data_IF_194951118248
#
_entry.id   IF_194951118248
#
_cell.length_a   1.000
_cell.length_b   1.000
_cell.length_c   1.000
_cell.angle_alpha   90.00
_cell.angle_beta   90.00
_cell.angle_gamma   90.00
#
_symmetry.space_group_name_H-M   'P 1'
#
loop_
_entity.id
_entity.type
_entity.pdbx_description
1 polymer ?
#
# COMPACT_ATOMS: atom_id res chain seq x y z
N UNK A 1 8.29 -18.05 -10.44
CA UNK A 1 7.90 -16.95 -10.37
C UNK A 1 7.35 -15.82 -10.90
N UNK A 2 8.01 -15.62 -11.96
CA UNK A 2 7.93 -14.51 -12.70
C UNK A 2 8.18 -13.32 -12.72
N UNK A 3 9.36 -13.33 -12.00
CA UNK A 3 10.41 -12.26 -11.51
C UNK A 3 9.60 -11.33 -10.52
N UNK A 4 9.43 -12.07 -9.39
CA UNK A 4 8.12 -11.28 -8.32
C UNK A 4 7.06 -11.16 -8.77
N UNK A 5 6.17 -11.63 -9.79
CA UNK A 5 4.65 -11.35 -10.29
C UNK A 5 5.13 -10.48 -11.93
N UNK A 6 6.29 -9.36 -12.20
CA UNK A 6 6.25 -8.26 -12.65
C UNK A 6 6.07 -9.04 -13.87
N UNK A 7 6.37 -10.04 -14.36
CA UNK A 7 6.94 -10.69 -15.87
C UNK A 7 5.10 -11.53 -16.50
N UNK A 8 4.27 -10.76 -16.36
CA UNK A 8 2.45 -11.14 -16.24
C UNK A 8 2.56 -11.53 -17.63
N UNK A 9 3.21 -11.14 -18.62
CA UNK A 9 2.96 -11.69 -20.08
C UNK A 9 4.18 -12.12 -20.51
N UNK A 10 5.46 -12.83 -19.91
CA UNK A 10 6.27 -13.57 -20.29
C UNK A 10 7.15 -12.58 -20.28
N UNK A 11 8.54 -13.12 -20.87
CA UNK A 11 10.10 -12.25 -20.98
C UNK A 11 9.66 -12.27 -22.65
N UNK A 12 10.36 -11.27 -22.89
CA UNK A 12 10.65 -10.91 -24.43
C UNK A 12 9.15 -10.67 -24.70
N UNK A 13 8.04 -9.79 -24.18
CA UNK A 13 6.75 -9.85 -24.88
C UNK A 13 7.20 -9.08 -26.11
N UNK A 14 6.77 -9.39 -27.61
CA UNK A 14 7.27 -8.73 -28.72
C UNK A 14 6.20 -6.73 -28.50
N UNK A 15 5.25 -6.86 -28.44
CA UNK A 15 4.99 -5.14 -28.22
C UNK A 15 5.33 -4.73 -27.42
N UNK A 16 5.83 -5.22 -25.94
CA UNK A 16 6.75 -4.47 -25.20
C UNK A 16 7.90 -3.87 -25.70
N UNK A 17 9.05 -5.07 -26.02
CA UNK A 17 10.15 -4.74 -26.14
C UNK A 17 10.27 -3.77 -27.77
N UNK A 18 8.96 -3.96 -28.61
CA UNK A 18 9.15 -2.71 -29.66
C UNK A 18 8.51 -1.43 -29.00
N UNK A 19 7.61 -1.23 -27.98
CA UNK A 19 7.63 0.04 -27.74
C UNK A 19 8.90 0.53 -27.07
N UNK A 20 9.72 -0.49 -26.25
CA UNK A 20 10.40 0.15 -25.54
C UNK A 20 11.96 0.76 -26.05
N UNK A 21 11.71 -0.18 -27.48
CA UNK A 21 13.16 0.31 -28.37
C UNK A 21 12.47 1.86 -29.20
N UNK A 22 11.22 1.52 -29.47
CA UNK A 22 10.48 3.25 -30.14
C UNK A 22 10.82 4.39 -29.04
N UNK A 23 10.72 4.09 -27.93
CA UNK A 23 10.89 5.03 -26.94
C UNK A 23 12.29 5.54 -26.62
N UNK A 24 13.66 4.77 -26.91
CA UNK A 24 14.73 5.13 -27.13
C UNK A 24 15.07 6.00 -27.96
N UNK A 25 14.21 5.60 -29.18
CA UNK A 25 14.83 6.35 -30.44
C UNK A 25 14.29 7.76 -30.52
N UNK A 26 13.47 7.85 -29.40
CA UNK A 26 12.75 9.16 -29.43
C UNK A 26 13.64 10.34 -28.54
N UNK A 27 13.68 9.43 -27.16
CA UNK A 27 14.41 10.12 -25.94
C UNK A 27 14.36 9.20 -24.87
N UNK A 28 15.33 8.70 -23.90
CA UNK A 28 15.86 8.09 -23.02
C UNK A 28 14.95 8.89 -21.35
N UNK A 29 15.04 10.02 -21.17
CA UNK A 29 14.52 10.71 -20.01
C UNK A 29 14.70 12.09 -20.40
N UNK A 30 13.16 12.39 -19.46
CA UNK A 30 12.65 14.10 -19.09
C UNK A 30 12.34 13.68 -18.03
N UNK A 31 13.00 15.22 -17.38
CA UNK A 31 12.87 15.16 -15.94
C UNK A 31 11.35 15.63 -15.30
N UNK A 32 10.64 16.00 -14.72
CA UNK A 32 9.62 16.17 -14.42
C UNK A 32 9.43 17.88 -13.72
N UNK A 33 10.45 18.05 -13.38
CA UNK A 33 10.69 19.36 -12.80
C UNK A 33 10.71 20.81 -13.80
N UNK A 34 9.14 21.04 -14.02
CA UNK A 34 9.23 22.32 -14.67
C UNK A 34 8.86 21.46 -16.35
N UNK A 35 8.84 20.67 -16.33
CA UNK A 35 8.59 19.34 -17.52
C UNK A 35 7.86 18.33 -17.50
N UNK A 36 7.31 18.15 -18.88
CA UNK A 36 6.21 16.58 -19.09
C UNK A 36 6.95 16.28 -20.40
N UNK A 37 6.13 14.89 -21.05
CA UNK A 37 6.38 14.56 -22.19
C UNK A 37 4.70 13.43 -22.40
N UNK A 38 4.89 13.33 -23.64
CA UNK A 38 3.94 12.39 -24.11
C UNK A 38 3.32 11.37 -23.32
N UNK A 39 4.11 10.22 -23.05
CA UNK A 39 4.09 9.49 -22.74
C UNK A 39 3.37 8.63 -21.20
N UNK A 40 4.29 10.14 -20.08
CA UNK A 40 3.62 10.24 -19.09
C UNK A 40 2.00 10.95 -19.14
N UNK A 41 2.08 11.68 -19.62
CA UNK A 41 0.59 11.97 -19.82
C UNK A 41 -0.48 11.36 -20.10
N UNK A 42 -0.27 10.57 -21.37
CA UNK A 42 -1.23 9.46 -21.68
C UNK A 42 -1.42 8.02 -20.68
N UNK A 43 0.04 7.82 -20.37
CA UNK A 43 0.01 6.79 -18.87
C UNK A 43 -0.95 7.65 -17.92
N UNK A 44 -1.01 8.64 -17.29
CA UNK A 44 -1.83 9.21 -15.77
C UNK A 44 -3.04 9.88 -16.34
N UNK A 45 -3.36 9.36 -18.02
CA UNK A 45 -5.16 9.77 -18.61
C UNK A 45 -5.83 8.03 -18.16
N UNK A 46 -4.79 7.16 -18.40
CA UNK A 46 -5.28 5.77 -18.67
C UNK A 46 -5.54 5.25 -17.26
N UNK A 47 -4.67 5.85 -16.44
CA UNK A 47 -4.82 5.28 -14.91
C UNK A 47 -5.62 6.20 -14.59
N UNK A 48 -5.85 7.37 -14.27
CA UNK A 48 -7.55 7.91 -13.70
C UNK A 48 -8.70 7.26 -14.50
N UNK A 49 -8.53 7.18 -15.51
CA UNK A 49 -9.72 6.37 -16.27
C UNK A 49 -9.72 5.12 -15.57
N UNK A 50 -8.68 4.00 -14.58
CA UNK A 50 -8.98 3.11 -14.14
C UNK A 50 -9.15 3.12 -12.61
N UNK A 51 -8.43 3.99 -12.00
CA UNK A 51 -8.94 3.97 -10.15
C UNK A 51 -10.13 4.42 -10.22
N UNK A 52 -10.40 4.65 -8.90
CA UNK A 52 -12.01 4.78 -8.08
C UNK A 52 -12.30 6.27 -8.27
N UNK A 53 -13.38 6.48 -8.39
CA UNK A 53 -13.69 7.70 -7.77
C UNK A 53 -12.84 8.37 -6.80
N UNK A 54 -12.75 9.99 -6.89
CA UNK A 54 -11.67 10.53 -5.96
C UNK A 54 -10.15 10.02 -5.78
N UNK A 55 -9.54 9.92 -6.62
CA UNK A 55 -8.25 9.51 -6.77
C UNK A 55 -7.80 10.06 -8.53
N UNK A 56 -7.82 11.49 -8.46
CA UNK A 56 -7.49 12.98 -9.52
C UNK A 56 -6.09 12.81 -10.01
N UNK A 57 -5.39 12.38 -9.15
CA UNK A 57 -3.62 12.45 -9.06
C UNK A 57 -2.66 11.78 -9.86
N UNK A 58 -1.68 11.53 -10.58
CA UNK A 58 -0.71 10.75 -10.47
C UNK A 58 1.03 11.08 -9.80
N UNK A 59 1.40 10.45 -8.86
CA UNK A 59 2.61 10.40 -8.73
C UNK A 59 3.59 9.33 -9.69
N UNK A 60 4.57 9.52 -10.42
CA UNK A 60 5.59 8.67 -10.92
C UNK A 60 6.43 8.54 -9.69
N UNK A 61 6.69 7.52 -9.46
CA UNK A 61 8.44 6.88 -8.89
C UNK A 61 9.20 5.70 -9.34
N UNK A 62 10.39 5.36 -8.78
CA UNK A 62 11.03 4.39 -9.36
C UNK A 62 11.05 3.35 -8.88
N UNK A 63 10.45 3.09 -7.31
CA UNK A 63 9.93 1.37 -7.47
C UNK A 63 8.67 1.58 -6.07
N UNK A 64 8.18 0.37 -5.69
CA UNK A 64 7.42 0.29 -5.08
C UNK A 64 7.79 0.82 -3.47
N UNK A 65 9.12 0.25 -2.86
CA UNK A 65 9.10 1.31 -1.77
C UNK A 65 9.51 2.74 -1.94
N UNK A 66 9.95 3.24 -2.80
CA UNK A 66 9.70 4.67 -2.96
C UNK A 66 8.36 5.16 -3.12
N UNK A 67 7.54 4.28 -4.17
CA UNK A 67 5.84 4.70 -3.71
C UNK A 67 5.47 4.84 -2.32
N UNK A 68 5.71 3.86 -1.37
CA UNK A 68 5.40 4.19 -0.06
C UNK A 68 6.15 5.00 0.48
N UNK A 69 7.40 5.26 0.35
CA UNK A 69 8.10 6.46 0.80
C UNK A 69 7.00 7.70 0.61
N UNK A 70 6.67 8.10 -0.62
CA UNK A 70 5.97 9.12 -1.33
C UNK A 70 4.59 9.55 -0.85
N UNK A 71 3.81 8.17 -0.53
CA UNK A 71 2.30 8.20 -0.01
C UNK A 71 2.08 8.39 1.16
N UNK A 72 2.99 7.73 2.20
CA UNK A 72 3.89 8.30 3.34
C UNK A 72 4.08 10.29 3.76
N UNK A 73 5.09 10.57 3.12
CA UNK A 73 5.19 11.71 2.90
C UNK A 73 3.73 12.97 2.75
N UNK A 74 3.19 12.35 1.50
CA UNK A 74 1.75 12.98 1.23
C UNK A 74 0.96 13.26 2.27
N UNK A 75 0.36 11.93 2.90
CA UNK A 75 -0.36 11.57 4.24
C UNK A 75 -0.05 12.57 5.47
N UNK A 76 1.84 12.93 5.63
CA UNK A 76 2.23 13.50 6.97
C UNK A 76 1.94 15.19 6.44
N UNK A 77 1.94 15.41 5.11
CA UNK A 77 2.08 16.91 4.54
C UNK A 77 0.71 17.16 4.47
N UNK A 78 -0.63 16.66 4.44
CA UNK A 78 -1.50 16.80 3.94
C UNK A 78 -2.19 17.02 5.98
N UNK A 79 -1.68 16.23 7.20
CA UNK A 79 -2.42 16.52 8.32
C UNK A 79 -1.06 18.13 8.66
N UNK A 80 -0.35 18.38 8.14
CA UNK A 80 1.09 19.27 8.84
C UNK A 80 0.70 20.51 7.93
N UNK A 81 -0.21 20.63 6.17
CA UNK A 81 -0.75 21.59 6.11
C UNK A 81 -2.14 22.07 5.91
N UNK A 82 -3.02 21.70 7.10
CA UNK A 82 -4.12 21.79 8.03
C UNK A 82 -4.40 23.01 8.63
N UNK A 83 -4.96 23.54 8.99
CA UNK A 83 -4.90 25.20 9.60
C UNK A 83 -5.64 24.65 11.01
N UNK A 84 -5.87 23.60 11.00
CA UNK A 84 -5.96 23.42 12.68
C UNK A 84 -4.55 22.44 13.23
N UNK A 85 -3.82 23.32 13.93
CA UNK A 85 -2.77 22.78 14.47
C UNK A 85 -2.79 21.39 15.68
N UNK A 86 -3.91 21.16 15.88
CA UNK A 86 -4.00 20.35 16.91
C UNK A 86 -3.59 18.84 16.03
N UNK A 87 -4.32 18.64 14.93
CA UNK A 87 -4.09 17.52 13.49
C UNK A 87 -2.36 17.32 13.57
N UNK A 88 -1.34 18.56 13.73
CA UNK A 88 -0.15 18.08 13.55
C UNK A 88 0.51 17.17 14.11
N UNK A 89 -0.05 16.54 14.76
CA UNK A 89 0.28 15.59 16.03
C UNK A 89 0.07 14.11 15.27
N UNK A 90 -0.54 14.29 14.22
CA UNK A 90 -0.90 13.07 13.16
C UNK A 90 0.53 13.00 12.40
N UNK A 91 1.50 12.05 12.91
CA UNK A 91 2.66 11.56 12.57
C UNK A 91 2.78 9.82 12.94
N UNK A 92 2.36 9.53 13.11
CA UNK A 92 2.14 7.84 13.28
C UNK A 92 1.87 7.14 12.07
N UNK A 93 2.24 6.02 11.77
CA UNK A 93 1.21 4.91 10.90
C UNK A 93 0.74 4.59 11.65
N UNK A 94 -0.13 3.30 11.15
CA UNK A 94 -1.32 2.25 11.58
C UNK A 94 -1.01 1.24 10.67
N UNK A 95 -0.39 -0.04 10.67
CA UNK A 95 -0.90 -1.26 9.67
C UNK A 95 -1.18 -2.39 10.95
N UNK A 96 -1.18 -3.76 10.20
CA UNK A 96 -1.42 -4.51 10.92
C UNK A 96 0.27 -5.56 10.53
N UNK A 97 0.49 -6.78 11.45
CA UNK A 97 1.63 -7.73 11.55
C UNK A 97 1.49 -8.60 10.05
N UNK A 98 2.78 -8.80 9.77
CA UNK A 98 2.78 -9.87 8.55
C UNK A 98 2.50 -9.18 6.94
N UNK A 99 2.79 -7.68 6.89
CA UNK A 99 2.58 -6.76 6.05
C UNK A 99 4.37 -6.76 6.01
N UNK A 100 4.25 -6.42 3.79
CA UNK A 100 5.92 -5.61 3.77
C UNK A 100 5.19 -4.63 2.64
N UNK A 101 6.15 -3.61 2.67
CA UNK A 101 5.56 -2.54 2.27
C UNK A 101 7.33 -1.87 1.39
N UNK A 102 8.29 -2.50 1.50
CA UNK A 102 9.83 -2.02 1.07
C UNK A 102 10.78 -2.07 1.49
N UNK A 103 11.43 -1.78 1.11
CA UNK A 103 13.04 -1.57 1.89
C UNK A 103 13.88 -0.82 2.30
N UNK A 104 13.01 0.73 2.18
CA UNK A 104 13.76 2.22 2.49
C UNK A 104 13.12 2.05 3.85
N UNK A 105 13.47 3.15 4.77
CA UNK A 105 13.50 3.37 5.75
C UNK A 105 12.12 3.45 6.55
N UNK A 106 11.07 3.98 5.85
CA UNK A 106 9.86 4.46 6.02
C UNK A 106 8.87 3.25 5.83
N UNK A 107 9.22 2.31 4.89
CA UNK A 107 8.29 0.93 4.54
C UNK A 107 8.67 -0.06 5.78
N UNK A 108 10.06 -0.06 5.83
CA UNK A 108 10.57 -0.84 7.02
C UNK A 108 9.99 -0.27 8.10
N UNK A 109 9.81 0.39 8.93
CA UNK A 109 9.06 0.79 9.82
C UNK A 109 7.47 0.42 9.86
N UNK A 110 7.08 0.01 8.49
CA UNK A 110 5.58 -0.37 8.61
C UNK A 110 5.68 -2.18 7.85
N UNK A 111 6.45 -2.91 7.89
CA UNK A 111 6.97 -4.02 7.54
C UNK A 111 6.82 -4.95 8.79
N UNK A 112 6.29 -6.32 8.98
CA UNK A 112 6.43 -6.81 10.40
C UNK A 112 7.58 -6.83 11.37
N UNK A 113 7.32 -6.47 12.67
CA UNK A 113 8.61 -6.13 13.13
C UNK A 113 8.76 -7.35 13.84
N UNK A 114 8.63 -8.61 14.28
CA UNK A 114 8.76 -9.49 14.41
C UNK A 114 9.31 -10.99 13.73
N UNK A 115 8.70 -10.98 12.64
CA UNK A 115 9.56 -11.88 11.65
C UNK A 115 9.35 -11.40 10.50
N UNK A 116 9.56 -10.28 10.12
CA UNK A 116 9.76 -9.75 9.24
C UNK A 116 11.19 -9.71 8.45
N UNK A 117 11.69 -9.46 7.26
CA UNK A 117 12.79 -9.32 6.81
C UNK A 117 13.71 -8.35 7.30
N UNK A 118 13.49 -7.46 8.07
CA UNK A 118 14.21 -6.51 8.66
C UNK A 118 14.22 -6.20 10.21
N UNK A 119 14.26 -7.19 11.02
CA UNK A 119 14.42 -7.30 12.31
C UNK A 119 15.85 -6.78 12.61
N UNK A 120 17.15 -6.67 12.05
CA UNK A 120 18.43 -6.38 12.28
C UNK A 120 18.22 -4.76 12.42
N UNK A 121 17.17 -4.25 11.76
CA UNK A 121 16.75 -2.68 12.24
C UNK A 121 15.72 -2.05 12.95
N UNK A 122 15.79 -2.73 14.17
CA UNK A 122 14.60 -2.63 14.92
C UNK A 122 15.47 -1.67 16.34
N UNK A 123 14.47 -0.79 16.56
CA UNK A 123 15.17 0.34 17.31
C UNK A 123 15.85 1.26 16.53
N UNK A 124 16.22 0.89 15.54
CA UNK A 124 17.20 2.34 14.30
C UNK A 124 15.54 2.91 13.39
N UNK A 125 14.74 2.36 12.72
CA UNK A 125 13.49 2.79 11.98
C UNK A 125 12.00 3.30 13.27
N UNK A 126 11.45 4.32 12.79
CA UNK A 126 10.96 4.56 13.83
C UNK A 126 9.37 3.57 14.03
N UNK A 127 9.27 3.71 15.72
CA UNK A 127 7.92 2.83 15.90
C UNK A 127 6.69 3.14 15.26
N UNK A 128 6.12 2.11 15.07
CA UNK A 128 4.64 2.43 14.59
C UNK A 128 3.98 1.29 15.27
N UNK A 129 2.20 1.48 14.77
CA UNK A 129 1.10 1.14 15.72
C UNK A 129 0.97 -0.25 14.52
N UNK A 130 0.75 -1.49 15.72
CA UNK A 130 0.27 -2.65 14.84
C UNK A 130 -0.70 -3.37 15.18
N UNK A 131 -1.64 -3.33 14.10
CA UNK A 131 -2.79 -4.53 15.02
C UNK A 131 -1.85 -5.68 14.75
N UNK A 132 -3.02 -6.88 15.01
CA UNK A 132 -2.54 -8.24 14.77
C UNK A 132 -2.80 -8.42 13.22
N UNK A 133 -2.12 -9.92 13.32
CA UNK A 133 -1.90 -10.14 12.01
C UNK A 133 -3.42 -10.57 11.43
N UNK A 134 -4.21 -10.46 9.93
CA UNK A 134 -5.34 -10.44 9.64
C UNK A 134 -6.33 -12.05 10.09
N UNK A 135 -7.47 -11.88 10.33
CA UNK A 135 -7.48 -13.76 10.24
C UNK A 135 -7.72 -13.72 8.81
N UNK A 136 -7.40 -15.71 8.62
CA UNK A 136 -7.12 -15.77 7.49
C UNK A 136 -8.32 -15.73 6.92
N UNK A 137 -8.66 -15.94 5.16
CA UNK A 137 -9.76 -16.32 4.62
C UNK A 137 -9.53 -17.88 4.57
N UNK A 138 -10.36 -18.53 5.13
CA UNK A 138 -10.12 -20.02 5.32
C UNK A 138 -10.66 -20.85 4.02
N UNK A 139 -11.34 -19.94 3.19
CA UNK A 139 -12.28 -20.82 1.95
C UNK A 139 -11.10 -20.16 0.62
N UNK A 140 -10.05 -19.67 0.90
CA UNK A 140 -9.07 -19.06 -0.15
C UNK A 140 -7.60 -19.38 0.27
N UNK A 141 -7.62 -19.64 1.60
CA UNK A 141 -6.52 -19.82 1.88
C UNK A 141 -5.73 -21.42 2.08
N UNK A 142 -4.89 -21.60 1.26
CA UNK A 142 -4.26 -23.03 1.19
C UNK A 142 -3.82 -23.26 2.41
N UNK A 143 -3.93 -22.37 3.51
CA UNK A 143 -3.51 -23.26 4.99
C UNK A 143 -4.27 -23.01 6.01
N UNK A 144 -4.59 -24.36 6.91
CA UNK A 144 -5.12 -24.16 8.44
C UNK A 144 -5.33 -22.57 8.95
N UNK A 145 -6.44 -22.47 9.23
CA UNK A 145 -6.52 -21.06 10.38
C UNK A 145 -5.64 -22.09 11.45
N UNK A 146 -4.90 -20.72 12.68
CA UNK A 146 -3.98 -20.87 13.21
C UNK A 146 -4.99 -20.94 14.68
N UNK A 147 -5.76 -19.66 14.56
CA UNK A 147 -6.94 -19.04 15.49
C UNK A 147 -8.44 -18.74 14.58
N UNK A 148 -9.01 -18.78 15.39
CA UNK A 148 -10.25 -18.08 14.72
C UNK A 148 -10.98 -17.29 15.16
N UNK A 149 -10.52 -15.97 14.98
CA UNK A 149 -10.83 -15.19 15.22
C UNK A 149 -11.34 -14.03 14.28
N UNK A 150 -12.97 -13.64 14.28
CA UNK A 150 -13.82 -13.34 13.89
C UNK A 150 -13.47 -12.34 12.94
N UNK A 151 -13.85 -11.49 11.66
CA UNK A 151 -13.63 -10.30 11.34
C UNK A 151 -14.16 -9.01 12.24
N UNK A 152 -15.57 -9.79 12.38
CA UNK A 152 -16.25 -8.73 13.70
C UNK A 152 -14.99 -8.38 14.69
N UNK A 153 -15.03 -9.60 16.08
CA UNK A 153 -13.76 -9.46 17.16
C UNK A 153 -12.79 -8.55 16.47
N UNK A 154 -11.72 -8.77 14.96
CA UNK A 154 -10.86 -8.07 14.65
C UNK A 154 -11.24 -6.83 14.88
N UNK A 155 -11.99 -6.41 13.95
CA UNK A 155 -12.88 -4.62 13.82
C UNK A 155 -13.01 -3.97 15.04
N UNK A 156 -13.39 -5.38 16.08
CA UNK A 156 -13.61 -4.43 17.02
C UNK A 156 -12.24 -4.36 18.29
N UNK A 157 -11.30 -5.04 17.98
CA UNK A 157 -10.14 -4.77 18.65
C UNK A 157 -9.35 -3.53 17.55
N UNK A 158 -9.43 -3.34 16.30
CA UNK A 158 -9.21 -2.30 15.40
C UNK A 158 -9.49 -0.71 15.73
N UNK A 159 -10.79 -1.09 16.29
CA UNK A 159 -11.56 0.23 16.54
C UNK A 159 -11.15 1.05 18.09
N UNK A 160 -10.85 -0.19 19.16
CA UNK A 160 -9.93 0.48 20.18
C UNK A 160 -8.82 0.64 20.09
N UNK A 161 -8.09 0.20 19.05
CA UNK A 161 -6.50 0.99 18.38
C UNK A 161 -6.88 2.15 18.16
N UNK A 162 -7.83 2.17 16.87
CA UNK A 162 -8.16 3.82 16.62
C UNK A 162 -8.32 4.74 17.57
N UNK A 163 -9.53 4.11 18.68
CA UNK A 163 -10.12 5.40 19.56
C UNK A 163 -8.78 5.32 20.58
N UNK A 164 -7.61 4.99 20.38
CA UNK A 164 -6.68 5.48 21.82
C UNK A 164 -5.98 6.09 21.19
N UNK A 165 -5.79 5.98 19.88
CA UNK A 165 -4.12 6.98 19.12
C UNK A 165 -4.88 7.63 18.24
N UNK A 166 -6.18 7.65 17.48
CA UNK A 166 -6.72 8.59 16.33
C UNK A 166 -5.87 10.03 16.11
N UNK A 167 -5.88 10.76 17.54
CA UNK A 167 -5.04 12.04 17.59
C UNK A 167 -3.46 11.44 17.01
N UNK A 168 -2.71 10.72 17.10
CA UNK A 168 -1.25 10.87 16.44
C UNK A 168 -1.35 10.52 15.29
N UNK A 169 -2.55 8.85 14.43
CA UNK A 169 -2.60 8.52 13.50
C UNK A 169 -2.77 9.03 12.48
N UNK A 170 -1.80 9.30 11.45
CA UNK A 170 -1.67 9.93 10.11
C UNK A 170 -2.51 9.33 9.51
N UNK A 171 -2.11 8.14 8.89
CA UNK A 171 -2.42 7.24 7.92
C UNK A 171 -2.41 5.72 8.24
N UNK A 172 -3.46 4.46 7.55
CA UNK A 172 -3.11 3.54 7.91
C UNK A 172 -2.80 2.84 6.51
N UNK A 173 -1.75 1.80 6.32
CA UNK A 173 -1.21 1.41 5.40
C UNK A 173 -1.61 -0.22 5.19
N UNK A 174 -1.74 -0.55 4.51
CA UNK A 174 -2.28 -2.31 4.28
C UNK A 174 -1.76 -2.65 2.80
N UNK A 175 -1.61 -3.87 2.42
CA UNK A 175 -1.96 -5.38 1.08
C UNK A 175 -3.45 -5.24 1.31
N UNK A 176 -4.24 -4.71 0.71
CA UNK A 176 -5.64 -5.50 0.31
C UNK A 176 -5.71 -6.86 -0.04
N UNK A 177 -6.69 -7.45 0.42
CA UNK A 177 -6.74 -9.37 0.45
C UNK A 177 -5.69 -10.25 0.89
N UNK A 178 -4.93 -9.61 0.03
CA UNK A 178 -3.09 -11.01 0.42
C UNK A 178 -2.34 -10.13 0.72
N UNK A 179 -1.77 -10.77 2.09
CA UNK A 179 -0.19 -10.50 2.13
C UNK A 179 0.96 -11.17 1.33
N UNK A 180 1.52 -10.64 0.68
CA UNK A 180 2.58 -11.30 -0.45
C UNK A 180 3.63 -11.50 0.09
N UNK A 181 4.67 -11.19 0.80
CA UNK A 181 5.98 -11.28 1.29
C UNK A 181 5.55 -11.66 2.58
N UNK A 182 4.39 -11.52 2.88
CA UNK A 182 4.17 -11.97 4.27
C UNK A 182 3.73 -13.93 4.52
N UNK A 183 3.63 -13.89 3.30
CA UNK A 183 3.77 -15.85 3.38
C UNK A 183 2.47 -15.74 2.47
N UNK A 184 1.82 -14.92 1.67
CA UNK A 184 0.54 -15.34 0.85
C UNK A 184 -0.61 -15.70 1.85
N UNK A 185 -0.80 -14.48 2.44
CA UNK A 185 -2.05 -14.98 3.49
C UNK A 185 -2.95 -13.85 2.88
N UNK A 186 -3.95 -14.91 2.62
CA UNK A 186 -5.13 -13.89 2.00
C UNK A 186 -6.61 -13.90 3.25
N UNK A 187 -6.62 -12.63 3.38
CA UNK A 187 -7.86 -12.44 4.40
C UNK A 187 -9.03 -11.81 3.48
N UNK A 188 -9.98 -11.45 4.17
CA UNK A 188 -11.54 -11.78 3.43
C UNK A 188 -11.74 -10.16 3.34
N UNK A 189 -12.34 -9.68 2.24
CA UNK A 189 -12.69 -8.61 1.69
C UNK A 189 -13.20 -7.30 2.50
N UNK A 190 -14.56 -7.92 3.15
CA UNK A 190 -14.88 -7.30 3.92
C UNK A 190 -14.35 -6.99 5.56
N UNK A 191 -12.73 -7.75 5.46
CA UNK A 191 -12.23 -6.93 6.54
C UNK A 191 -11.48 -5.93 6.13
N UNK A 192 -11.07 -5.55 5.01
CA UNK A 192 -10.67 -4.23 4.04
C UNK A 192 -11.69 -2.98 4.66
N UNK A 193 -13.13 -3.62 4.00
CA UNK A 193 -14.11 -2.48 4.21
C UNK A 193 -14.23 -1.62 5.14
N UNK A 194 -14.42 -2.84 6.63
CA UNK A 194 -14.42 -2.53 7.51
C UNK A 194 -13.54 -1.28 8.58
N UNK A 195 -12.62 -2.18 7.97
CA UNK A 195 -11.34 -1.14 8.23
C UNK A 195 -11.39 0.04 7.89
N UNK A 196 -11.40 0.31 6.44
CA UNK A 196 -11.75 1.33 6.10
C UNK A 196 -12.70 2.65 6.13
N UNK A 197 -13.67 1.95 6.88
CA UNK A 197 -14.64 2.52 6.81
C UNK A 197 -14.18 2.77 8.75
N UNK A 198 -13.53 2.50 9.75
CA UNK A 198 -13.35 2.66 10.82
C UNK A 198 -12.26 4.08 11.14
N UNK A 199 -11.16 3.61 9.95
CA UNK A 199 -10.34 4.98 9.55
C UNK A 199 -11.06 6.44 8.70
N UNK A 200 -12.26 6.44 8.20
CA UNK A 200 -12.96 6.87 7.81
C UNK A 200 -13.70 7.79 8.86
N UNK A 201 -14.28 7.31 9.83
CA UNK A 201 -14.85 7.42 11.52
C UNK A 201 -14.21 8.18 12.19
N UNK A 202 -12.48 7.73 12.30
CA UNK A 202 -11.42 8.39 13.36
C UNK A 202 -10.70 9.45 12.54
N UNK A 203 -11.27 9.90 10.94
CA UNK A 203 -10.24 10.82 10.51
C UNK A 203 -8.78 10.19 10.05
N UNK A 204 -8.84 9.28 9.65
CA UNK A 204 -7.13 8.47 9.44
C UNK A 204 -7.29 8.40 8.22
N UNK A 205 -5.86 8.69 6.78
CA UNK A 205 -6.43 8.53 6.10
C UNK A 205 -5.88 7.05 5.44
N UNK A 206 -6.11 6.46 4.86
CA UNK A 206 -5.65 5.53 3.84
C UNK A 206 -4.89 5.17 3.13
N UNK A 207 -3.88 4.52 3.06
CA UNK A 207 -2.60 3.94 1.50
C UNK A 207 -3.06 2.83 1.82
N UNK A 208 -3.77 2.12 0.04
CA UNK A 208 -3.50 0.78 -0.17
C UNK A 208 -2.29 0.97 -0.86
N UNK A 209 -1.48 -0.69 -0.50
CA UNK A 209 -0.44 -1.11 -1.24
C UNK A 209 -0.91 -2.40 -1.90
N UNK A 210 -1.27 -2.08 -3.34
CA UNK A 210 -0.97 -2.74 -4.57
C UNK A 210 -0.42 -2.86 -5.63
N UNK A 211 1.25 -2.87 -4.51
CA UNK A 211 2.03 -3.71 -5.73
C UNK A 211 1.92 -4.72 -6.08
N UNK A 212 1.07 -5.89 -5.32
CA UNK A 212 1.06 -7.08 -5.82
C UNK A 212 -0.28 -7.44 -6.18
N UNK A 213 -1.29 -6.54 -5.90
CA UNK A 213 -2.38 -7.09 -5.60
C UNK A 213 -3.41 -6.15 -7.26
N UNK A 214 -3.03 -4.91 -7.19
CA UNK A 214 -3.38 -4.50 -8.70
C UNK A 214 -3.23 -5.28 -9.97
N UNK A 215 -3.77 -4.51 -10.69
CA UNK A 215 -4.02 -4.75 -12.48
C UNK A 215 -4.91 -5.73 -12.74
N UNK A 216 -5.89 -6.30 -12.01
CA UNK A 216 -6.18 -7.69 -12.03
C UNK A 216 -5.94 -8.67 -11.30
N UNK A 217 -4.94 -8.69 -10.83
CA UNK A 217 -3.98 -10.07 -9.60
C UNK A 217 -5.02 -10.60 -9.15
N UNK A 218 -6.26 -9.87 -8.43
CA UNK A 218 -7.40 -10.19 -7.13
C UNK A 218 -8.45 -10.83 -7.97
N UNK A 219 -8.52 -10.74 -9.46
CA UNK A 219 -9.52 -10.57 -10.15
C UNK A 219 -10.71 -9.35 -10.48
N UNK A 220 -10.41 -8.41 -9.98
CA UNK A 220 -10.76 -7.18 -10.04
C UNK A 220 -9.58 -6.00 -9.98
N UNK A 221 -9.87 -5.53 -11.06
CA UNK A 221 -8.95 -4.31 -11.05
C UNK A 221 -7.73 -3.36 -9.98
N UNK A 222 -8.60 -3.60 -9.41
CA UNK A 222 -7.79 -3.11 -7.85
C UNK A 222 -8.42 -3.92 -6.71
N UNK A 223 -7.65 -4.11 -5.82
CA UNK A 223 -8.01 -4.97 -4.64
C UNK A 223 -8.87 -4.42 -3.71
N UNK A 224 -8.55 -2.83 -3.87
CA UNK A 224 -9.35 -1.96 -2.69
C UNK A 224 -10.60 -1.70 -2.96
#
# INVERSE_FOLDING_TARGET
MSSWWAAAYGYRHPDLDAAAHQQIDEFSHVMFGGLTHAPAALLTDTLLAMVPEGLDTVFFCDSGSVSVEVAVKMALQYWRSHTDTALHRKTKLLTWRGGYHGDTFTPMSVCDPDNGMHTLWQGIVQPQIFLPTPPPDTETSLRPAVEDTSVEEYLEHAEHVLHENADTVAACIIEPVVQGAGGMKFHKPALVRGLVELCQRYNVLVIFDEIATGFGRTGTLFAA
#
